data_IF_375875061862
#
_entry.id   IF_375875061862
#
_cell.length_a   1.000
_cell.length_b   1.000
_cell.length_c   1.000
_cell.angle_alpha   90.00
_cell.angle_beta   90.00
_cell.angle_gamma   90.00
#
_symmetry.space_group_name_H-M   'P 1'
#
loop_
_entity.id
_entity.type
_entity.pdbx_description
1 polymer ?
#
# COMPACT_ATOMS: atom_id res chain seq x y z
N UNK A 1 20.91 -6.79 -14.05
CA UNK A 1 20.24 -6.64 -12.31
C UNK A 1 19.19 -5.17 -12.80
N UNK A 2 19.39 -4.24 -13.70
CA UNK A 2 19.01 -3.06 -13.66
C UNK A 2 17.41 -3.45 -13.67
N UNK A 3 16.93 -4.56 -14.26
CA UNK A 3 15.66 -4.69 -14.74
C UNK A 3 14.72 -5.08 -13.63
N UNK A 4 15.39 -5.91 -12.70
CA UNK A 4 14.89 -6.71 -11.56
C UNK A 4 14.96 -5.72 -10.33
N UNK A 5 15.82 -4.47 -10.07
CA UNK A 5 15.50 -3.04 -9.32
C UNK A 5 14.48 -2.19 -9.52
N UNK A 6 14.43 -2.33 -11.20
CA UNK A 6 13.43 -1.40 -11.03
C UNK A 6 11.90 -1.75 -10.86
N UNK A 7 11.45 -3.64 -11.20
CA UNK A 7 10.37 -4.04 -11.04
C UNK A 7 10.11 -3.48 -9.17
N UNK A 8 11.27 -4.01 -8.74
CA UNK A 8 11.28 -3.99 -7.10
C UNK A 8 10.50 -2.58 -6.52
N UNK A 9 11.44 -0.99 -7.07
CA UNK A 9 11.21 -0.13 -6.64
C UNK A 9 9.51 0.05 -7.27
N UNK A 10 9.12 -0.22 -8.32
CA UNK A 10 7.88 0.08 -9.06
C UNK A 10 7.04 -1.01 -7.75
N UNK A 11 7.02 -2.27 -7.67
CA UNK A 11 5.70 -2.79 -6.54
C UNK A 11 5.88 -2.77 -5.15
N UNK A 12 6.61 -1.62 -4.54
CA UNK A 12 6.66 -1.81 -2.76
C UNK A 12 7.00 -0.69 -2.27
N UNK A 13 6.73 -0.30 -1.68
CA UNK A 13 6.45 0.66 -0.40
C UNK A 13 5.26 1.84 -1.46
N UNK A 14 5.40 2.60 -1.90
CA UNK A 14 4.27 3.47 -2.44
C UNK A 14 4.75 3.21 -4.12
N UNK A 15 3.68 2.12 -4.77
CA UNK A 15 3.85 1.70 -6.07
C UNK A 15 3.89 3.11 -7.12
N UNK A 16 4.40 2.83 -8.23
CA UNK A 16 4.60 4.29 -9.10
C UNK A 16 5.55 4.00 -9.98
N UNK A 17 4.71 4.53 -11.11
CA UNK A 17 5.89 4.22 -12.38
C UNK A 17 7.62 4.19 -12.50
N UNK A 18 8.25 3.27 -13.25
CA UNK A 18 9.97 3.30 -13.16
C UNK A 18 10.13 3.24 -14.22
N UNK A 19 10.95 4.66 -14.48
CA UNK A 19 11.87 4.77 -16.40
C UNK A 19 13.50 3.78 -16.09
N UNK A 20 13.20 3.50 -17.55
CA UNK A 20 14.73 2.53 -17.58
C UNK A 20 14.86 2.95 -18.63
N UNK A 21 16.13 3.52 -18.80
CA UNK A 21 16.90 4.43 -20.21
C UNK A 21 17.46 3.10 -20.63
N UNK A 22 17.80 2.44 -21.90
CA UNK A 22 18.71 1.87 -22.65
C UNK A 22 19.27 2.45 -23.70
N UNK A 23 20.46 2.54 -23.88
CA UNK A 23 21.13 3.61 -24.76
C UNK A 23 21.08 2.42 -26.33
N UNK A 24 21.04 2.93 -27.26
CA UNK A 24 21.07 2.36 -28.72
C UNK A 24 22.10 1.27 -28.66
N UNK A 25 23.25 1.54 -28.37
CA UNK A 25 24.49 0.21 -28.90
C UNK A 25 24.27 -0.69 -27.45
N UNK A 26 23.56 -0.45 -26.59
CA UNK A 26 23.59 -1.46 -25.64
C UNK A 26 22.63 -2.97 -26.12
N UNK A 27 21.36 -1.77 -26.90
CA UNK A 27 20.09 -2.79 -27.20
C UNK A 27 20.41 -3.99 -28.31
N UNK A 28 21.12 -3.29 -28.77
CA UNK A 28 22.06 -3.96 -29.91
C UNK A 28 23.05 -5.07 -29.71
N UNK A 29 23.35 -5.45 -28.56
CA UNK A 29 24.14 -6.73 -28.07
C UNK A 29 23.54 -8.08 -28.05
N UNK A 30 24.08 -9.06 -27.83
CA UNK A 30 23.98 -9.93 -27.28
C UNK A 30 24.74 -10.70 -26.36
N UNK A 31 23.59 -11.22 -25.30
CA UNK A 31 24.54 -11.67 -23.78
C UNK A 31 23.29 -12.69 -23.09
N UNK A 32 24.33 -14.18 -22.35
CA UNK A 32 23.10 -14.68 -22.12
C UNK A 32 22.66 -14.16 -21.15
N UNK A 33 21.17 -14.62 -21.15
CA UNK A 33 20.45 -13.90 -20.45
C UNK A 33 19.83 -14.92 -18.66
N UNK A 34 20.26 -14.20 -17.40
CA UNK A 34 20.57 -14.70 -16.27
C UNK A 34 19.66 -13.61 -15.39
N UNK A 35 18.33 -13.87 -15.14
CA UNK A 35 17.06 -13.30 -14.30
C UNK A 35 17.57 -13.12 -12.69
N UNK A 36 18.27 -12.21 -12.04
CA UNK A 36 18.80 -12.49 -10.60
C UNK A 36 17.80 -13.20 -9.57
N UNK A 37 17.93 -13.79 -8.76
CA UNK A 37 17.16 -14.65 -8.20
C UNK A 37 16.20 -13.33 -6.84
N UNK A 38 17.05 -12.25 -6.33
CA UNK A 38 16.94 -11.17 -4.96
C UNK A 38 17.50 -10.31 -5.36
N UNK A 39 17.11 -8.72 -5.14
CA UNK A 39 18.02 -7.47 -5.49
C UNK A 39 17.80 -7.10 -4.02
N UNK A 40 18.72 -6.10 -3.79
CA UNK A 40 19.05 -5.87 -2.53
C UNK A 40 19.51 -3.79 -2.59
N UNK A 41 19.26 -2.94 -2.46
CA UNK A 41 19.61 -1.63 -2.75
C UNK A 41 19.82 -0.97 -1.30
N UNK A 42 20.97 -0.23 -1.33
CA UNK A 42 21.55 0.34 0.30
C UNK A 42 20.17 1.63 0.22
N UNK A 43 20.00 2.23 -0.76
CA UNK A 43 19.52 3.92 -0.76
C UNK A 43 17.75 3.31 -0.48
N UNK A 44 17.10 2.09 -0.69
CA UNK A 44 15.74 2.08 -0.75
C UNK A 44 15.48 0.71 -0.02
N UNK A 45 14.53 0.59 0.77
CA UNK A 45 13.84 -0.08 2.49
C UNK A 45 12.80 0.17 2.58
N UNK A 46 11.69 -0.34 1.69
CA UNK A 46 10.22 0.04 2.48
C UNK A 46 10.04 -0.24 3.81
N UNK A 47 9.78 -0.05 4.44
CA UNK A 47 8.74 0.02 6.09
C UNK A 47 7.47 -1.07 5.66
N UNK A 48 7.69 -2.24 6.39
CA UNK A 48 6.78 -3.12 5.84
C UNK A 48 5.96 -3.34 7.00
N UNK A 49 6.47 -3.07 8.50
CA UNK A 49 6.00 -3.32 9.68
C UNK A 49 5.80 -1.80 10.18
N UNK A 50 4.69 -1.37 10.98
CA UNK A 50 3.81 -0.57 11.57
C UNK A 50 4.83 -0.39 12.80
N UNK A 51 4.84 0.54 13.45
CA UNK A 51 5.56 0.74 14.76
C UNK A 51 4.75 0.11 15.62
N UNK A 52 4.92 -0.16 16.81
CA UNK A 52 4.01 -1.14 17.94
C UNK A 52 3.15 0.35 18.91
N UNK A 53 4.32 1.07 18.96
CA UNK A 53 3.49 1.79 20.20
C UNK A 53 3.00 3.23 19.68
N UNK A 54 3.20 3.28 17.90
CA UNK A 54 1.90 3.87 17.26
C UNK A 54 0.95 4.14 17.29
N UNK A 55 0.67 2.68 16.58
CA UNK A 55 -0.24 1.80 16.53
C UNK A 55 -1.13 2.18 17.69
N UNK A 56 -0.22 1.68 19.22
CA UNK A 56 -0.87 1.97 20.60
C UNK A 56 -1.79 2.86 20.55
N UNK A 57 -1.20 4.25 20.36
CA UNK A 57 -1.29 5.65 20.88
C UNK A 57 -2.46 6.15 19.62
N UNK A 58 -2.73 5.37 18.37
CA UNK A 58 -3.65 5.73 17.58
C UNK A 58 -4.86 5.20 17.61
N UNK A 59 -4.74 3.84 18.68
CA UNK A 59 -6.30 2.73 18.56
C UNK A 59 -6.95 3.63 20.29
N UNK A 60 -5.71 4.32 21.30
CA UNK A 60 -5.94 4.91 22.32
C UNK A 60 -6.63 6.27 21.61
N UNK A 61 -6.35 6.89 20.98
CA UNK A 61 -7.73 8.10 20.32
C UNK A 61 -8.31 8.08 19.64
N UNK A 62 -8.34 6.78 19.00
CA UNK A 62 -9.45 6.28 17.97
C UNK A 62 -10.94 5.75 19.00
N UNK A 63 -10.81 5.33 19.96
CA UNK A 63 -11.58 4.99 21.03
C UNK A 63 -11.71 5.67 22.36
N UNK A 64 -11.25 7.18 22.32
CA UNK A 64 -11.18 7.65 23.32
C UNK A 64 -12.27 8.99 22.47
N UNK A 65 -12.35 9.23 21.10
CA UNK A 65 -13.17 9.95 20.24
C UNK A 65 -14.72 9.67 20.48
N UNK A 66 -14.90 10.95 20.76
CA UNK A 66 -16.39 11.05 20.97
C UNK A 66 -17.66 10.75 19.70
N UNK A 67 -17.04 11.43 18.44
CA UNK A 67 -17.30 11.44 17.52
C UNK A 67 -16.52 10.87 16.05
N UNK A 68 -15.92 9.14 16.35
CA UNK A 68 -15.21 8.67 15.48
C UNK A 68 -15.80 8.48 13.93
N UNK A 69 -14.52 8.68 13.10
CA UNK A 69 -14.95 8.00 11.73
C UNK A 69 -13.69 7.80 11.01
N UNK A 70 -13.70 6.55 10.19
CA UNK A 70 -12.65 6.03 9.15
C UNK A 70 -12.98 6.27 8.08
N UNK A 71 -11.57 7.50 7.53
CA UNK A 71 -11.65 7.86 6.24
C UNK A 71 -10.63 6.91 5.18
N UNK A 72 -11.00 6.53 4.30
CA UNK A 72 -10.02 5.43 3.53
C UNK A 72 -9.33 6.01 2.08
N UNK A 73 -8.53 6.13 1.75
CA UNK A 73 -7.98 6.23 0.52
C UNK A 73 -7.26 4.90 -0.33
N UNK A 74 -6.76 4.90 -1.50
CA UNK A 74 -6.67 3.97 -2.50
C UNK A 74 -5.35 3.39 -1.66
N UNK A 75 -4.54 3.86 -0.72
CA UNK A 75 -4.02 2.51 -0.14
C UNK A 75 -4.43 1.95 0.86
N UNK A 76 -5.50 1.63 0.72
CA UNK A 76 -6.20 0.49 1.79
C UNK A 76 -6.18 -0.58 0.34
N UNK A 77 -6.87 -0.48 -0.82
CA UNK A 77 -7.00 -0.89 -1.70
C UNK A 77 -5.55 -1.70 -2.38
N UNK A 78 -4.69 -0.78 -2.70
CA UNK A 78 -3.16 -1.22 -2.58
C UNK A 78 -2.86 -2.01 -2.24
N UNK A 79 -2.76 -1.95 -0.90
CA UNK A 79 -2.50 -2.64 0.56
C UNK A 79 -3.55 -3.87 0.47
N UNK A 80 -4.27 -4.47 -0.25
CA UNK A 80 -5.24 -5.31 0.64
C UNK A 80 -5.95 -5.24 1.51
N UNK A 81 -5.85 -4.17 2.16
CA UNK A 81 -6.42 -4.18 3.70
C UNK A 81 -7.89 -3.90 3.70
N UNK A 82 -8.80 -4.44 2.73
CA UNK A 82 -10.24 -4.27 2.88
C UNK A 82 -11.19 -5.39 3.86
N UNK A 83 -10.54 -6.51 4.46
CA UNK A 83 -11.00 -7.25 5.11
C UNK A 83 -10.69 -7.00 6.55
N UNK A 84 -9.68 -6.30 6.74
CA UNK A 84 -9.10 -6.18 8.04
C UNK A 84 -9.95 -4.51 8.66
N UNK A 85 -9.91 -3.71 7.58
CA UNK A 85 -11.26 -2.64 7.48
C UNK A 85 -12.72 -3.36 7.96
N UNK A 86 -13.25 -4.27 7.03
CA UNK A 86 -14.20 -4.76 7.78
C UNK A 86 -14.22 -4.70 9.01
N UNK A 87 -13.80 -5.74 9.38
CA UNK A 87 -13.65 -6.43 11.05
C UNK A 87 -13.23 -5.63 12.32
N UNK A 88 -12.25 -4.29 11.67
CA UNK A 88 -12.67 -3.36 12.47
C UNK A 88 -13.99 -2.49 12.19
N UNK A 89 -13.93 -1.79 11.32
CA UNK A 89 -15.26 -1.24 11.59
C UNK A 89 -16.50 -1.67 12.10
N UNK A 90 -16.94 -3.05 11.67
CA UNK A 90 -17.55 -3.61 12.43
C UNK A 90 -18.01 -3.90 14.09
N UNK A 91 -16.59 -4.31 14.39
CA UNK A 91 -15.90 -4.42 16.19
C UNK A 91 -16.17 -3.34 16.63
N UNK A 92 -15.98 -2.06 16.32
CA UNK A 92 -16.03 -0.54 16.90
C UNK A 92 -17.12 -0.05 16.81
N UNK A 93 -18.16 -0.56 15.46
CA UNK A 93 -19.30 0.31 15.05
C UNK A 93 -19.25 1.64 14.60
N UNK A 94 -18.38 2.17 14.15
CA UNK A 94 -17.99 3.22 13.87
C UNK A 94 -18.27 3.54 12.31
N UNK A 95 -18.49 4.68 11.71
CA UNK A 95 -18.99 5.34 10.13
C UNK A 95 -17.48 4.86 9.28
N UNK A 96 -17.74 5.07 8.13
CA UNK A 96 -16.33 4.67 6.91
C UNK A 96 -17.18 5.40 6.18
N UNK A 97 -16.23 6.20 5.64
CA UNK A 97 -16.24 6.69 4.22
C UNK A 97 -14.99 6.22 3.35
N UNK A 98 -14.87 6.47 2.33
CA UNK A 98 -14.11 6.95 1.26
C UNK A 98 -13.42 7.73 0.26
N UNK A 99 -12.71 8.25 -0.47
CA UNK A 99 -11.72 8.73 -1.21
C UNK A 99 -12.32 8.34 -2.51
N UNK A 100 -12.19 9.06 -3.53
CA UNK A 100 -12.44 8.26 -4.81
C UNK A 100 -11.68 7.02 -5.36
N UNK A 101 -10.61 7.16 -5.08
CA UNK A 101 -9.26 6.04 -5.28
C UNK A 101 -9.53 5.06 -4.34
N UNK A 102 -10.37 4.68 -2.75
CA UNK A 102 -10.71 4.16 -1.99
C UNK A 102 -11.69 3.30 -2.39
N UNK A 103 -12.63 3.99 -3.51
CA UNK A 103 -14.05 2.85 -3.73
C UNK A 103 -13.44 1.41 -3.94
N UNK A 104 -14.37 0.59 -3.74
CA UNK A 104 -14.29 -0.90 -3.26
C UNK A 104 -13.83 -1.08 -2.63
N UNK A 105 -12.89 -0.69 -1.34
CA UNK A 105 -11.87 -1.11 0.32
C UNK A 105 -12.90 -1.13 1.38
N UNK A 106 -14.40 -0.94 1.05
CA UNK A 106 -15.10 -0.99 1.90
C UNK A 106 -16.55 -0.98 1.48
N UNK A 107 -17.96 -2.41 1.58
CA UNK A 107 -18.91 -2.64 1.42
C UNK A 107 -19.79 -1.37 1.02
N UNK A 108 -20.14 -0.71 0.06
CA UNK A 108 -20.90 0.29 0.22
C UNK A 108 -22.42 -0.03 0.47
N UNK A 109 -22.68 -1.47 0.59
CA UNK A 109 -24.29 -1.76 1.07
C UNK A 109 -24.05 -1.93 2.27
N UNK A 110 -22.68 -2.04 3.26
CA UNK A 110 -22.81 -2.60 4.79
C UNK A 110 -23.66 -0.60 5.53
N UNK A 111 -23.88 -0.84 6.44
CA UNK A 111 -24.98 0.02 7.46
C UNK A 111 -24.00 1.13 7.83
N UNK A 112 -22.67 0.91 7.94
CA UNK A 112 -21.56 1.86 8.92
C UNK A 112 -20.91 2.57 7.27
N UNK A 113 -20.79 2.12 6.34
CA UNK A 113 -21.08 3.26 5.37
C UNK A 113 -21.94 4.77 5.10
N UNK A 114 -21.13 5.42 5.09
CA UNK A 114 -21.98 6.69 5.15
C UNK A 114 -20.95 7.99 3.61
N UNK A 115 -20.57 7.39 2.47
CA UNK A 115 -20.49 8.20 1.84
C UNK A 115 -19.12 7.17 0.98
#
# INVERSE_FOLDING_TARGET
ATLKKAFYIAATGRPGPVVVDIPKDITAHTADYMYPKSVEMRSYNPILKGHSGQIKKAVKLLLGAKRPMIYTGGGLVLGNGAEELVKLARALNYPVTNTLMGLGGYPATDKQFVG
#
